data_IF_092576091088
#
_entry.id   IF_092576091088
#
_cell.length_a   1.000
_cell.length_b   1.000
_cell.length_c   1.000
_cell.angle_alpha   90.00
_cell.angle_beta   90.00
_cell.angle_gamma   90.00
#
_symmetry.space_group_name_H-M   'P 1'
#
loop_
_entity.id
_entity.type
_entity.pdbx_description
1 polymer ?
#
# COMPACT_ATOMS: atom_id res chain seq x y z
N UNK A 1 25.38 15.71 0.46
CA UNK A 1 23.54 15.02 0.89
C UNK A 1 22.68 15.76 0.19
N UNK A 2 21.93 14.97 -0.39
CA UNK A 2 20.30 15.51 -1.24
C UNK A 2 19.66 14.49 -1.33
N UNK A 3 18.79 13.75 -0.72
CA UNK A 3 17.64 12.90 -1.28
C UNK A 3 17.10 12.28 -0.93
N UNK A 4 15.98 13.22 -0.05
CA UNK A 4 15.07 12.61 1.30
C UNK A 4 13.48 13.04 0.80
N UNK A 5 13.17 14.09 -0.11
CA UNK A 5 12.17 14.89 0.01
C UNK A 5 11.14 14.64 -1.51
N UNK A 6 11.47 13.74 -2.62
CA UNK A 6 10.74 13.39 -3.60
C UNK A 6 9.83 11.90 -3.07
N UNK A 7 10.65 11.01 -2.09
CA UNK A 7 9.99 9.71 -2.33
C UNK A 7 8.63 9.61 -1.30
N UNK A 8 8.84 10.69 -0.95
CA UNK A 8 7.41 10.78 0.13
C UNK A 8 6.14 11.24 -1.13
N UNK A 9 6.23 12.49 -1.86
CA UNK A 9 5.59 12.68 -2.86
C UNK A 9 5.20 11.28 -4.50
N UNK A 10 6.65 10.91 -4.70
CA UNK A 10 6.22 9.46 -5.20
C UNK A 10 5.04 8.46 -4.44
N UNK A 11 5.88 8.10 -3.56
CA UNK A 11 4.62 7.21 -2.24
C UNK A 11 2.85 7.63 -2.51
N UNK A 12 3.24 9.00 -2.08
CA UNK A 12 1.76 9.36 -2.15
C UNK A 12 0.53 9.67 -3.44
N UNK A 13 1.49 9.46 -4.71
CA UNK A 13 1.21 9.70 -6.20
C UNK A 13 0.81 8.17 -6.32
N UNK A 14 1.83 7.39 -5.73
CA UNK A 14 1.68 5.55 -6.18
C UNK A 14 0.74 5.02 -5.01
N UNK A 15 0.08 5.64 -4.10
CA UNK A 15 -1.19 5.23 -3.17
C UNK A 15 -2.64 6.25 -3.67
N UNK A 16 -2.36 6.96 -4.42
CA UNK A 16 -3.83 7.88 -5.05
C UNK A 16 -3.71 6.29 -6.00
N UNK A 17 -2.69 6.34 -6.96
CA UNK A 17 -3.24 5.30 -8.17
C UNK A 17 -3.71 4.18 -7.71
N UNK A 18 -2.74 3.39 -6.91
CA UNK A 18 -3.58 2.33 -6.05
C UNK A 18 -5.13 2.46 -5.56
N UNK A 19 -5.17 3.49 -5.16
CA UNK A 19 -6.73 3.92 -4.62
C UNK A 19 -7.65 4.31 -5.47
N UNK A 20 -7.54 4.65 -6.83
CA UNK A 20 -7.80 4.41 -8.00
C UNK A 20 -9.10 3.72 -8.40
N UNK A 21 -8.37 2.60 -8.11
CA UNK A 21 -8.66 0.60 -8.56
C UNK A 21 -10.01 0.59 -7.66
N UNK A 22 -10.92 0.04 -8.53
CA UNK A 22 -12.36 -0.29 -8.46
C UNK A 22 -12.19 -1.39 -6.85
N UNK A 23 -11.12 -2.12 -7.52
CA UNK A 23 -11.22 -3.09 -6.45
C UNK A 23 -10.38 -2.66 -4.76
N UNK A 24 -9.52 -1.50 -5.14
CA UNK A 24 -9.07 -1.17 -3.78
C UNK A 24 -10.40 -0.40 -3.34
N UNK A 25 -11.21 0.39 -3.96
CA UNK A 25 -12.12 1.08 -3.21
C UNK A 25 -13.25 0.43 -2.90
N UNK A 26 -13.83 -0.89 -3.58
CA UNK A 26 -14.93 -2.26 -3.03
C UNK A 26 -14.03 -2.99 -1.80
N UNK A 27 -12.72 -3.03 -1.60
CA UNK A 27 -12.15 -3.65 -0.33
C UNK A 27 -12.57 -2.45 1.07
N UNK A 28 -11.79 -1.03 0.37
CA UNK A 28 -12.16 -0.32 1.58
C UNK A 28 -13.41 -0.23 1.78
N UNK A 29 -14.65 -0.08 1.48
CA UNK A 29 -15.87 -0.06 1.86
C UNK A 29 -16.37 -0.92 2.55
N UNK A 30 -15.69 -1.88 1.92
CA UNK A 30 -16.09 -3.43 2.64
C UNK A 30 -15.76 -3.49 4.00
N UNK A 31 -14.32 -3.09 4.30
CA UNK A 31 -13.74 -3.42 5.72
C UNK A 31 -14.51 -2.26 6.25
N UNK A 32 -14.54 -0.98 5.79
CA UNK A 32 -15.22 0.00 6.79
C UNK A 32 -16.57 -0.60 7.45
N UNK A 33 -17.75 -1.21 6.12
CA UNK A 33 -18.78 -1.50 6.71
C UNK A 33 -18.48 -2.57 7.69
N UNK A 34 -17.65 -3.47 7.65
CA UNK A 34 -18.15 -4.77 8.75
C UNK A 34 -16.53 -4.84 9.46
N UNK A 35 -16.24 -3.99 9.61
CA UNK A 35 -15.17 -3.86 10.77
C UNK A 35 -15.53 -2.34 11.86
N UNK A 36 -16.52 -1.53 11.18
CA UNK A 36 -16.56 -0.11 11.81
C UNK A 36 -15.13 0.63 11.93
N UNK A 37 -14.03 0.37 11.29
CA UNK A 37 -12.76 1.11 11.39
C UNK A 37 -13.10 2.38 10.75
N UNK A 38 -12.00 3.08 10.57
CA UNK A 38 -11.43 4.53 9.67
C UNK A 38 -11.52 4.02 8.30
N UNK A 39 -11.79 5.15 7.50
CA UNK A 39 -11.22 4.74 6.09
C UNK A 39 -9.85 4.81 6.00
N UNK A 40 -9.31 5.49 6.54
CA UNK A 40 -7.52 5.57 6.66
C UNK A 40 -6.87 4.41 7.30
N UNK A 41 -7.43 3.89 8.35
CA UNK A 41 -7.43 2.46 8.58
C UNK A 41 -7.55 1.18 7.94
N UNK A 42 -8.79 1.10 6.70
CA UNK A 42 -9.15 0.57 5.86
C UNK A 42 -7.92 0.63 4.97
N UNK A 43 -7.74 1.47 4.58
CA UNK A 43 -6.31 1.73 3.86
C UNK A 43 -5.11 1.10 3.77
N UNK A 44 -4.88 1.65 4.87
CA UNK A 44 -3.35 0.90 5.50
C UNK A 44 -3.59 -0.67 5.33
N UNK A 45 -5.09 -1.26 5.72
CA UNK A 45 -4.85 -2.81 5.68
C UNK A 45 -4.88 -3.26 4.16
N UNK A 46 -5.38 -2.64 3.38
CA UNK A 46 -5.07 -3.08 1.89
C UNK A 46 -3.75 -2.86 1.70
N UNK A 47 -3.00 -1.58 2.06
CA UNK A 47 -1.43 -1.94 1.63
C UNK A 47 -0.65 -2.87 2.55
N UNK A 48 -0.79 -3.10 3.39
CA UNK A 48 -0.19 -4.47 4.55
C UNK A 48 -0.80 -5.61 3.41
N UNK A 49 -1.57 -6.02 3.35
CA UNK A 49 -1.96 -7.35 1.94
C UNK A 49 -1.53 -6.89 0.88
N UNK A 50 -1.34 -5.77 0.20
CA UNK A 50 -0.25 -5.74 -0.70
C UNK A 50 1.44 -5.90 -0.95
N UNK A 51 1.73 -5.51 0.66
CA UNK A 51 3.25 -5.63 0.89
C UNK A 51 3.48 -6.97 1.54
N UNK A 52 2.29 -7.86 1.72
CA UNK A 52 2.45 -8.89 2.31
C UNK A 52 2.24 -10.10 1.11
N UNK A 53 1.53 -9.48 0.26
CA UNK A 53 1.15 -10.47 -1.13
C UNK A 53 2.44 -10.39 -2.04
N UNK A 54 3.10 -9.46 -2.11
CA UNK A 54 4.51 -9.11 -2.80
C UNK A 54 5.73 -10.55 -1.52
N UNK A 55 6.14 -11.67 -2.50
CA UNK A 55 6.98 -12.39 -2.15
C UNK A 55 8.08 -11.86 -1.72
N UNK A 56 8.63 -11.91 -0.70
CA UNK A 56 9.59 -11.58 -0.13
C UNK A 56 10.69 -11.58 -1.08
N UNK A 57 11.22 -10.47 -1.91
CA UNK A 57 12.38 -10.65 -2.83
C UNK A 57 13.45 -10.42 -1.52
N UNK A 58 13.60 -10.63 -0.59
CA UNK A 58 15.24 -11.17 0.29
C UNK A 58 15.69 -12.40 0.01
N UNK A 59 16.36 -12.53 -1.48
CA UNK A 59 16.89 -13.45 -2.39
C UNK A 59 17.85 -13.29 -3.28
N UNK A 60 18.20 -11.93 -3.74
CA UNK A 60 19.23 -11.56 -4.65
C UNK A 60 20.21 -10.84 -4.39
N UNK A 61 20.72 -11.25 -3.25
CA UNK A 61 22.11 -10.79 -2.85
C UNK A 61 22.68 -11.87 -2.08
N UNK A 62 23.45 -13.39 -3.14
CA UNK A 62 24.39 -13.86 -2.71
C UNK A 62 24.95 -14.61 -3.80
N UNK A 63 26.42 -14.56 -4.22
CA UNK A 63 26.91 -15.24 -4.78
C UNK A 63 26.61 -15.45 -6.57
N UNK A 64 27.83 -14.35 -7.29
CA UNK A 64 28.88 -14.79 -7.97
C UNK A 64 29.84 -13.73 -8.01
#
# INVERSE_FOLDING_TARGET
MSRTNTTTGLENRAQQRIFASPVALAFVRTVVARRGVTEAQARKIYLDYLNRAQPHRRGARTAA
#
